data_IF_823071748476
#
_entry.id   IF_823071748476
#
_cell.length_a   1.000
_cell.length_b   1.000
_cell.length_c   1.000
_cell.angle_alpha   90.00
_cell.angle_beta   90.00
_cell.angle_gamma   90.00
#
_symmetry.space_group_name_H-M   'P 1'
#
loop_
_entity.id
_entity.type
_entity.pdbx_description
1 polymer ?
#
# COMPACT_ATOMS: atom_id res chain seq x y z
N UNK A 1 18.48 -7.96 30.71
CA UNK A 1 18.07 -8.21 29.36
C UNK A 1 17.43 -6.85 28.44
N UNK A 2 18.00 -6.31 27.59
CA UNK A 2 17.42 -5.02 26.83
C UNK A 2 16.53 -5.62 25.91
N UNK A 3 15.13 -5.05 26.58
CA UNK A 3 14.17 -5.03 25.76
C UNK A 3 14.22 -4.07 24.20
N UNK A 4 14.48 -5.06 22.72
CA UNK A 4 14.27 -4.82 21.81
C UNK A 4 12.90 -3.96 21.80
N UNK A 5 13.01 -2.90 22.07
CA UNK A 5 12.19 -2.03 21.30
C UNK A 5 12.10 -1.82 19.74
N UNK A 6 10.84 -2.97 19.29
CA UNK A 6 11.10 -2.87 18.27
C UNK A 6 10.27 -1.84 17.19
N UNK A 7 10.50 -0.75 17.22
CA UNK A 7 10.25 0.69 16.78
C UNK A 7 9.80 0.28 15.05
N UNK A 8 8.92 0.26 14.95
CA UNK A 8 7.83 0.43 13.54
C UNK A 8 7.76 1.92 13.01
N UNK A 9 9.36 1.24 11.89
CA UNK A 9 9.39 3.14 11.60
C UNK A 9 8.81 3.67 10.31
N UNK A 10 8.27 2.07 9.94
CA UNK A 10 7.51 2.94 8.47
C UNK A 10 6.47 3.28 8.75
N UNK A 11 5.95 4.14 7.82
CA UNK A 11 4.47 4.58 7.37
C UNK A 11 4.22 3.87 6.47
N UNK A 12 3.11 2.82 6.85
CA UNK A 12 2.70 1.95 5.09
C UNK A 12 1.50 2.57 5.19
N UNK A 13 1.00 2.56 3.40
CA UNK A 13 -0.55 3.13 3.15
C UNK A 13 -0.83 1.88 2.85
N UNK A 14 -2.11 1.38 3.06
CA UNK A 14 -3.01 0.76 2.10
C UNK A 14 -4.10 1.20 1.78
N UNK A 15 -4.54 0.71 0.81
CA UNK A 15 -6.46 1.01 0.50
C UNK A 15 -5.92 0.70 -1.21
N UNK A 16 -7.60 0.68 -1.57
CA UNK A 16 -7.93 0.27 -3.02
C UNK A 16 -7.05 1.10 -4.27
N UNK A 17 -6.79 0.82 -5.52
CA UNK A 17 -6.28 1.19 -6.33
C UNK A 17 -7.09 2.41 -6.25
N UNK A 18 -6.31 3.52 -7.28
CA UNK A 18 -6.72 5.22 -7.12
C UNK A 18 -7.21 5.74 -5.60
N UNK A 19 -7.68 5.48 -4.66
CA UNK A 19 -7.76 6.10 -3.47
C UNK A 19 -6.28 6.90 -2.96
N UNK A 20 -5.38 6.42 -3.42
CA UNK A 20 -4.51 8.05 -3.31
C UNK A 20 -2.69 8.03 -3.10
N UNK A 21 -2.75 7.01 -2.39
CA UNK A 21 -1.72 6.44 -1.44
C UNK A 21 -0.36 7.04 -2.25
N UNK A 22 -0.09 6.74 -4.02
CA UNK A 22 1.27 7.51 -4.11
C UNK A 22 1.18 8.96 -3.70
N UNK A 23 0.20 9.20 -4.18
CA UNK A 23 -0.29 10.94 -4.31
C UNK A 23 0.34 11.60 -2.95
N UNK A 24 -0.85 10.89 -1.58
CA UNK A 24 -0.24 10.88 -0.67
C UNK A 24 1.11 10.57 0.35
N UNK A 25 1.09 9.57 -0.09
CA UNK A 25 2.45 9.02 0.63
C UNK A 25 3.56 10.01 -0.05
N UNK A 26 3.34 10.24 -1.10
CA UNK A 26 5.23 11.21 -1.57
C UNK A 26 4.92 12.72 -0.75
N UNK A 27 3.80 13.15 -0.47
CA UNK A 27 3.64 14.32 0.10
C UNK A 27 3.79 14.31 2.02
N UNK A 28 3.43 13.01 1.90
CA UNK A 28 3.58 12.91 3.79
C UNK A 28 4.95 12.59 3.82
N UNK A 29 5.82 12.12 3.14
CA UNK A 29 7.21 11.40 3.13
C UNK A 29 8.02 12.90 2.96
N UNK A 30 7.85 13.46 2.24
CA UNK A 30 8.06 15.24 1.99
C UNK A 30 8.16 15.89 3.54
N UNK A 31 7.03 15.65 3.70
CA UNK A 31 6.99 16.33 5.53
C UNK A 31 7.13 15.72 6.46
N UNK A 32 7.41 14.36 6.64
CA UNK A 32 7.79 13.29 7.42
C UNK A 32 9.87 13.28 7.15
N UNK A 33 10.23 14.03 5.95
CA UNK A 33 11.17 13.89 5.68
C UNK A 33 12.00 12.79 5.91
N UNK A 34 11.06 11.61 4.94
CA UNK A 34 11.38 10.23 5.30
C UNK A 34 11.71 9.46 3.21
N UNK A 35 11.99 9.13 2.94
CA UNK A 35 12.14 9.02 1.92
C UNK A 35 10.53 8.08 1.53
N UNK A 36 10.12 8.27 0.09
CA UNK A 36 8.74 7.79 -0.53
C UNK A 36 9.53 6.59 -0.97
N UNK A 37 8.49 5.10 -0.98
CA UNK A 37 8.64 3.72 -1.80
C UNK A 37 7.25 3.74 -2.22
N UNK A 38 7.06 3.29 -3.37
CA UNK A 38 6.06 2.56 -4.34
C UNK A 38 6.85 1.50 -3.93
N UNK A 39 5.83 -0.01 -3.76
CA UNK A 39 5.78 -1.30 -3.86
C UNK A 39 6.04 -1.89 -4.69
N UNK A 40 4.82 -1.60 -6.08
CA UNK A 40 4.88 -2.02 -7.67
C UNK A 40 6.51 -1.13 -8.20
N UNK A 41 7.04 -0.42 -7.86
CA UNK A 41 8.47 0.12 -8.35
C UNK A 41 9.53 -1.19 -7.88
N UNK A 42 9.34 -1.20 -6.62
CA UNK A 42 10.23 -1.82 -5.78
C UNK A 42 10.36 -3.38 -6.41
N UNK A 43 9.09 -4.18 -6.50
CA UNK A 43 9.21 -5.61 -7.25
C UNK A 43 9.60 -5.15 -8.40
N UNK A 44 9.46 -4.27 -9.17
CA UNK A 44 9.94 -4.20 -10.86
C UNK A 44 11.38 -4.48 -10.52
N UNK A 45 11.94 -3.60 -10.16
CA UNK A 45 13.06 -2.56 -9.50
C UNK A 45 14.15 -4.53 -9.05
N UNK A 46 13.48 -5.31 -7.75
CA UNK A 46 14.02 -6.40 -7.70
C UNK A 46 13.70 -7.61 -9.06
N UNK A 47 12.65 -7.41 -9.10
CA UNK A 47 12.51 -8.41 -10.71
C UNK A 47 13.63 -8.22 -11.71
N UNK A 48 14.18 -6.92 -11.91
CA UNK A 48 14.95 -6.52 -13.07
C UNK A 48 16.25 -7.02 -12.86
N UNK A 49 16.59 -6.48 -11.13
CA UNK A 49 18.03 -6.96 -10.92
C UNK A 49 18.14 -8.99 -10.82
N UNK A 50 17.01 -9.31 -10.50
CA UNK A 50 17.23 -10.89 -10.70
C UNK A 50 17.10 -11.73 -11.92
N UNK A 51 16.56 -10.69 -12.73
CA UNK A 51 16.34 -12.03 -14.19
C UNK A 51 16.91 -10.85 -15.35
N UNK A 52 17.57 -9.58 -14.75
CA UNK A 52 17.81 -8.79 -15.78
C UNK A 52 16.88 -8.24 -17.13
N UNK A 53 15.39 -8.59 -16.78
CA UNK A 53 14.36 -7.83 -17.56
C UNK A 53 13.98 -6.88 -16.71
N UNK A 54 13.38 -5.70 -17.84
CA UNK A 54 12.52 -4.92 -17.13
C UNK A 54 10.93 -5.04 -17.68
N UNK A 55 10.12 -5.83 -16.68
CA UNK A 55 9.16 -5.66 -16.70
C UNK A 55 7.96 -5.19 -15.89
N UNK A 56 6.68 -4.49 -16.03
CA UNK A 56 5.90 -4.40 -14.69
C UNK A 56 5.11 -5.67 -13.92
N UNK A 57 4.38 -4.87 -13.12
CA UNK A 57 4.26 -6.32 -12.11
C UNK A 57 3.12 -6.80 -12.79
N UNK A 58 2.05 -6.01 -13.82
CA UNK A 58 1.37 -6.73 -14.34
C UNK A 58 2.21 -7.97 -15.31
N UNK A 59 2.91 -7.79 -15.80
CA UNK A 59 3.65 -8.53 -17.24
C UNK A 59 4.58 -9.78 -15.99
N UNK A 60 5.20 -9.29 -15.37
CA UNK A 60 5.81 -10.41 -13.82
C UNK A 60 4.36 -11.40 -13.89
N UNK A 61 3.56 -10.71 -13.45
CA UNK A 61 2.22 -11.39 -12.95
C UNK A 61 1.93 -12.59 -13.84
N UNK A 62 1.39 -12.31 -15.30
CA UNK A 62 1.12 -12.99 -16.45
C UNK A 62 1.97 -13.69 -17.08
N UNK A 63 3.21 -13.57 -16.60
CA UNK A 63 4.43 -14.07 -17.54
C UNK A 63 4.86 -15.15 -17.12
N UNK A 64 4.61 -15.16 -15.16
CA UNK A 64 5.38 -16.17 -14.22
C UNK A 64 4.16 -16.61 -13.25
N UNK A 65 3.48 -16.06 -13.26
CA UNK A 65 2.13 -16.66 -12.33
C UNK A 65 1.83 -15.76 -11.29
N UNK A 66 0.84 -16.53 -10.51
CA UNK A 66 0.02 -15.55 -9.05
C UNK A 66 1.70 -15.72 -8.14
N UNK A 67 2.02 -17.53 -8.02
CA UNK A 67 3.02 -17.79 -6.67
C UNK A 67 4.05 -16.94 -6.76
N UNK A 68 5.02 -17.07 -8.25
CA UNK A 68 6.12 -16.39 -8.14
C UNK A 68 6.01 -15.03 -7.56
N UNK A 69 5.16 -14.05 -8.01
CA UNK A 69 4.73 -12.82 -7.90
C UNK A 69 4.39 -12.93 -6.79
N UNK A 70 3.94 -13.39 -6.12
CA UNK A 70 3.78 -13.44 -4.38
C UNK A 70 5.37 -13.51 -3.95
N UNK A 71 5.80 -14.64 -4.08
CA UNK A 71 7.36 -14.72 -3.26
C UNK A 71 8.00 -13.34 -3.60
N UNK A 72 7.83 -12.97 -4.87
CA UNK A 72 8.78 -11.15 -5.11
C UNK A 72 8.41 -10.46 -4.37
N UNK A 73 6.92 -10.49 -4.24
CA UNK A 73 6.35 -9.19 -3.55
C UNK A 73 6.62 -9.68 -1.83
N UNK A 74 6.85 -10.96 -1.23
CA UNK A 74 7.09 -10.63 -0.01
C UNK A 74 8.87 -10.33 0.08
N UNK A 75 9.27 -11.04 -0.50
CA UNK A 75 10.91 -10.95 -0.90
C UNK A 75 11.16 -9.11 -0.67
N UNK A 76 10.29 -8.58 -1.49
CA UNK A 76 10.52 -6.79 -2.03
C UNK A 76 10.14 -6.36 -0.23
N UNK A 77 9.07 -6.90 -0.12
CA UNK A 77 8.86 -6.24 1.20
C UNK A 77 9.57 -6.21 2.48
N UNK A 78 10.45 -7.33 2.52
CA UNK A 78 11.12 -7.88 3.19
C UNK A 78 12.24 -6.96 3.48
N UNK A 79 12.81 -5.98 2.26
CA UNK A 79 14.20 -4.99 2.32
C UNK A 79 13.58 -3.56 3.29
N UNK A 80 12.25 -3.28 3.31
CA UNK A 80 12.08 -2.51 4.09
C UNK A 80 11.95 -2.55 6.02
N UNK A 81 12.61 -3.93 6.46
CA UNK A 81 13.05 -4.08 7.83
C UNK A 81 13.95 -3.24 8.31
N UNK A 82 13.57 -2.76 9.36
CA UNK A 82 14.74 -1.55 10.38
C UNK A 82 15.15 -0.01 9.46
N UNK A 83 13.93 -0.31 8.04
CA UNK A 83 13.97 1.32 7.47
C UNK A 83 13.01 2.17 8.14
N UNK A 84 13.35 3.95 7.51
CA UNK A 84 12.48 4.68 7.90
C UNK A 84 12.55 5.18 6.74
N UNK A 85 11.04 4.63 6.22
CA UNK A 85 10.52 5.13 4.59
C UNK A 85 8.76 5.34 4.99
N UNK A 86 8.25 6.05 3.53
CA UNK A 86 6.87 5.72 3.78
C UNK A 86 6.47 5.13 2.67
N UNK A 87 5.78 4.20 2.64
CA UNK A 87 5.69 3.07 1.74
C UNK A 87 3.82 2.90 1.23
N UNK A 88 4.34 2.76 -0.11
CA UNK A 88 2.65 2.92 -0.67
C UNK A 88 2.40 1.45 -1.08
N UNK A 89 1.53 0.91 -0.61
CA UNK A 89 1.50 -0.54 -1.17
C UNK A 89 0.56 -0.63 -2.71
N UNK A 90 0.95 -1.50 -3.30
CA UNK A 90 -0.21 -2.17 -4.35
C UNK A 90 -1.64 -2.66 -3.71
N UNK A 91 -2.71 -2.03 -4.76
CA UNK A 91 -3.99 -2.21 -3.67
C UNK A 91 -4.14 -4.01 -3.58
N UNK A 92 -3.35 -5.32 -3.95
CA UNK A 92 -3.48 -6.67 -3.97
C UNK A 92 -2.29 -7.33 -2.76
N UNK A 93 -1.43 -6.21 -2.34
CA UNK A 93 -0.30 -6.56 -1.15
C UNK A 93 -0.90 -7.19 -0.09
N UNK A 94 -1.66 -6.29 0.81
CA UNK A 94 -2.41 -6.82 1.79
C UNK A 94 -3.22 -8.39 2.15
N UNK A 95 -3.82 -8.29 0.80
CA UNK A 95 -4.32 -9.68 0.69
C UNK A 95 -4.02 -10.94 1.43
N UNK A 96 -2.93 -11.35 1.28
CA UNK A 96 -2.14 -12.65 1.63
C UNK A 96 -1.51 -12.51 2.99
N UNK A 97 -2.46 -13.57 3.67
CA UNK A 97 -1.95 -13.67 5.00
C UNK A 97 -0.25 -13.34 5.75
N UNK A 98 0.62 -13.93 4.65
CA UNK A 98 1.81 -13.75 4.73
C UNK A 98 2.21 -12.34 5.06
N UNK A 99 2.06 -11.79 3.75
CA UNK A 99 2.24 -9.97 3.78
C UNK A 99 1.69 -9.00 4.83
N UNK A 100 0.37 -9.49 5.44
CA UNK A 100 -0.25 -8.90 6.84
C UNK A 100 0.73 -9.04 7.74
N UNK A 101 1.24 -10.38 8.13
CA UNK A 101 2.00 -10.51 8.73
C UNK A 101 3.46 -9.59 8.98
N UNK A 102 4.19 -9.74 7.66
CA UNK A 102 5.07 -8.57 7.29
C UNK A 102 4.98 -7.34 7.67
N UNK A 103 3.54 -6.77 7.01
CA UNK A 103 3.75 -5.45 6.93
C UNK A 103 3.11 -5.21 8.33
N UNK A 104 2.53 -5.70 9.30
CA UNK A 104 2.56 -5.31 10.95
C UNK A 104 4.38 -5.18 11.59
N UNK A 105 4.64 -5.94 10.75
CA UNK A 105 6.05 -6.00 11.75
C UNK A 105 6.96 -4.73 11.05
N UNK A 106 6.49 -4.23 10.15
CA UNK A 106 7.48 -2.91 9.41
C UNK A 106 7.32 -1.88 10.22
N UNK A 107 5.95 -1.51 9.87
CA UNK A 107 5.18 -0.36 10.28
C UNK A 107 4.04 0.25 10.74
N UNK A 108 4.19 1.32 10.90
CA UNK A 108 2.31 1.87 11.25
C UNK A 108 1.70 1.54 9.96
N UNK A 109 0.42 0.85 9.71
CA UNK A 109 -0.62 0.95 8.52
C UNK A 109 -1.79 1.54 8.92
N UNK A 110 -1.92 2.84 8.10
CA UNK A 110 -2.57 3.71 7.48
C UNK A 110 -3.43 3.59 6.00
N UNK A 111 -5.03 3.17 6.90
CA UNK A 111 -5.56 2.83 5.48
C UNK A 111 -6.15 3.70 5.17
N UNK A 112 -5.74 4.39 3.53
CA UNK A 112 -6.56 5.07 2.92
C UNK A 112 -7.94 4.92 2.08
N UNK A 113 -9.18 5.11 2.85
CA UNK A 113 -10.15 4.85 2.38
C UNK A 113 -10.84 5.36 1.37
N UNK A 114 -11.85 5.28 0.55
CA UNK A 114 -12.54 6.15 -0.80
C UNK A 114 -13.74 5.17 -0.57
N UNK A 115 -14.56 6.02 -1.24
CA UNK A 115 -16.31 5.36 -1.25
C UNK A 115 -16.00 4.62 -2.86
N UNK A 116 -16.67 3.52 -3.16
CA UNK A 116 -16.54 3.01 -4.16
C UNK A 116 -16.64 3.68 -5.86
N UNK A 117 -17.80 4.80 -5.33
CA UNK A 117 -18.01 5.84 -6.51
C UNK A 117 -17.08 6.53 -6.66
N UNK A 118 -16.39 7.43 -5.77
CA UNK A 118 -15.28 7.92 -5.89
C UNK A 118 -13.71 7.06 -6.69
N UNK A 119 -13.75 6.18 -6.84
CA UNK A 119 -12.76 5.10 -6.87
C UNK A 119 -12.85 4.82 -8.36
N UNK A 120 -14.18 4.05 -9.20
CA UNK A 120 -14.69 4.26 -10.18
C UNK A 120 -14.34 5.55 -11.40
N UNK A 121 -15.22 6.86 -10.35
CA UNK A 121 -14.89 7.96 -11.08
C UNK A 121 -12.99 8.19 -11.58
N UNK A 122 -12.21 8.01 -10.16
CA UNK A 122 -11.01 8.35 -10.38
C UNK A 122 -10.77 7.31 -11.54
N UNK A 123 -10.93 5.94 -11.28
CA UNK A 123 -10.41 4.96 -12.43
C UNK A 123 -10.68 5.07 -13.75
N UNK A 124 -12.13 5.96 -14.17
CA UNK A 124 -12.03 6.59 -15.42
C UNK A 124 -11.46 7.07 -16.31
N UNK A 125 -10.53 8.33 -15.17
CA UNK A 125 -9.88 9.05 -15.65
C UNK A 125 -8.31 8.62 -16.17
N UNK A 126 -7.96 7.71 -14.82
CA UNK A 126 -6.56 7.28 -15.08
C UNK A 126 -6.16 5.78 -15.71
N UNK A 127 -7.16 5.11 -16.11
CA UNK A 127 -7.50 4.08 -16.52
C UNK A 127 -7.98 2.93 -15.49
N UNK A 128 -8.03 1.47 -15.67
CA UNK A 128 -8.54 0.81 -14.84
C UNK A 128 -7.40 -0.27 -14.64
N UNK A 129 -6.74 -0.51 -13.28
CA UNK A 129 -5.60 -1.09 -12.79
C UNK A 129 -5.96 -2.31 -13.06
N UNK A 130 -4.71 -2.98 -13.17
CA UNK A 130 -4.52 -4.52 -13.81
C UNK A 130 -4.93 -5.72 -13.41
N UNK A 131 -5.19 -5.40 -11.93
CA UNK A 131 -5.69 -6.44 -11.16
C UNK A 131 -7.67 -6.23 -11.04
N UNK A 132 -8.07 -5.23 -11.95
CA UNK A 132 -9.34 -5.08 -12.28
C UNK A 132 -9.82 -4.91 -13.74
N UNK A 133 -8.95 -5.48 -14.92
CA UNK A 133 -9.34 -5.23 -15.96
C UNK A 133 -10.31 -6.49 -16.48
N UNK A 134 -10.46 -7.60 -15.33
CA UNK A 134 -11.03 -8.44 -16.26
C UNK A 134 -12.23 -8.81 -14.80
N UNK A 135 -12.57 -7.69 -14.21
CA UNK A 135 -13.95 -7.34 -13.17
C UNK A 135 -15.08 -7.02 -14.59
N UNK A 136 -15.87 -8.36 -14.69
CA UNK A 136 -16.66 -8.51 -15.53
C UNK A 136 -18.09 -7.34 -15.65
N UNK A 137 -18.18 -6.37 -14.31
CA UNK A 137 -19.77 -5.70 -14.22
C UNK A 137 -18.75 -4.75 -12.83
N UNK A 138 -19.59 -3.85 -12.85
CA UNK A 138 -19.64 -2.55 -11.86
C UNK A 138 -20.15 -3.29 -10.45
N UNK A 139 -20.94 -4.63 -10.67
CA UNK A 139 -21.43 -5.54 -9.09
C UNK A 139 -20.13 -6.34 -8.81
N UNK A 140 -19.59 -6.99 -9.57
CA UNK A 140 -18.01 -7.53 -9.31
C UNK A 140 -17.13 -6.44 -8.76
N UNK A 141 -17.21 -5.17 -9.32
CA UNK A 141 -16.22 -4.14 -8.88
C UNK A 141 -16.52 -3.80 -7.46
N UNK A 142 -17.52 -3.76 -7.08
CA UNK A 142 -18.51 -3.61 -5.92
C UNK A 142 -18.07 -4.44 -4.57
N UNK A 143 -18.24 -5.77 -4.96
CA UNK A 143 -17.85 -6.75 -4.25
C UNK A 143 -16.11 -7.09 -3.65
N UNK A 144 -15.42 -6.94 -4.77
CA UNK A 144 -14.54 -6.86 -4.61
C UNK A 144 -13.63 -5.42 -3.72
N UNK A 145 -14.14 -4.48 -3.74
CA UNK A 145 -13.98 -3.24 -3.04
C UNK A 145 -14.22 -3.84 -1.30
N UNK A 146 -15.63 -3.65 -1.26
CA UNK A 146 -16.33 -4.61 0.00
C UNK A 146 -15.64 -5.88 0.88
N UNK A 147 -15.05 -6.62 0.20
CA UNK A 147 -13.94 -7.88 0.38
C UNK A 147 -12.75 -7.32 0.87
N UNK A 148 -12.29 -6.44 -0.08
CA UNK A 148 -10.34 -5.88 0.99
C UNK A 148 -10.98 -4.87 1.42
N UNK A 149 -12.45 -4.05 1.72
CA UNK A 149 -12.43 -3.09 2.75
C UNK A 149 -11.85 -3.69 4.81
N UNK A 150 -12.42 -5.30 3.84
CA UNK A 150 -13.08 -6.06 5.32
C UNK A 150 -11.18 -6.03 6.03
N UNK A 151 -10.29 -6.33 5.02
CA UNK A 151 -8.76 -6.83 5.20
C UNK A 151 -8.18 -5.43 5.45
N UNK A 152 -8.05 -4.62 4.91
CA UNK A 152 -8.23 -3.37 5.01
C UNK A 152 -7.46 -2.72 6.04
N UNK A 153 -8.98 -2.66 6.98
CA UNK A 153 -9.63 -2.52 8.05
C UNK A 153 -8.91 -3.11 8.96
N UNK A 154 -8.91 -4.62 9.03
CA UNK A 154 -8.74 -5.13 9.86
C UNK A 154 -6.93 -4.94 10.19
N UNK A 155 -6.20 -5.01 9.23
CA UNK A 155 -4.85 -4.60 9.47
C UNK A 155 -4.46 -3.20 9.71
N UNK A 156 -5.14 -2.17 9.33
CA UNK A 156 -5.18 -0.78 9.97
C UNK A 156 -4.85 -0.51 11.37
N UNK A 157 -4.14 0.13 11.98
CA UNK A 157 -3.50 1.15 12.45
C UNK A 157 -4.36 2.16 12.71
N UNK A 158 -4.22 2.96 11.73
CA UNK A 158 -5.66 4.05 11.63
C UNK A 158 -6.30 4.29 9.87
N UNK A 159 -7.57 5.04 10.35
CA UNK A 159 -8.37 4.89 8.63
C UNK A 159 -8.30 6.48 8.31
N UNK A 160 -7.94 6.47 7.10
CA UNK A 160 -8.80 7.89 6.71
C UNK A 160 -9.39 7.77 5.17
N UNK A 161 -10.25 8.53 5.60
CA UNK A 161 -11.54 8.92 4.55
C UNK A 161 -10.71 9.71 3.61
N UNK A 162 -10.47 9.52 2.26
CA UNK A 162 -10.12 10.70 1.24
C UNK A 162 -11.22 11.07 0.34
N UNK A 163 -12.33 10.13 0.14
CA UNK A 163 -13.47 11.09 -0.30
C UNK A 163 -14.00 12.23 -0.01
N UNK A 164 -14.07 13.34 -1.15
CA UNK A 164 -14.74 15.02 -0.71
C UNK A 164 -13.62 15.70 -0.07
N UNK A 165 -12.30 14.85 0.45
CA UNK A 165 -11.20 15.36 0.97
C UNK A 165 -10.22 16.27 0.17
N UNK A 166 -9.72 17.51 -0.05
CA UNK A 166 -8.57 18.37 -0.32
C UNK A 166 -7.46 16.84 -0.15
N UNK A 167 -6.50 16.71 -1.19
CA UNK A 167 -5.13 16.10 -0.99
C UNK A 167 -4.22 16.49 0.36
N UNK A 168 -4.21 18.13 0.19
CA UNK A 168 -3.83 18.02 1.79
C UNK A 168 -4.10 18.26 3.14
N UNK A 169 -5.51 17.85 2.98
CA UNK A 169 -6.24 17.71 4.32
C UNK A 169 -5.74 15.95 4.78
N UNK A 170 -6.00 15.60 4.06
CA UNK A 170 -6.18 13.52 3.79
C UNK A 170 -4.28 14.09 4.42
N UNK A 171 -3.38 14.06 3.87
CA UNK A 171 -1.90 14.22 4.04
C UNK A 171 -1.37 14.57 5.40
N UNK A 172 -2.32 15.85 5.85
CA UNK A 172 -2.15 16.02 7.34
C UNK A 172 -2.46 15.31 8.52
N UNK A 173 -3.99 14.39 7.86
CA UNK A 173 -4.49 13.26 8.86
C UNK A 173 -3.39 12.15 9.02
N UNK A 174 -2.96 11.62 7.80
CA UNK A 174 -1.94 10.22 7.47
C UNK A 174 -0.55 11.42 8.84
N UNK A 175 0.28 11.92 8.51
CA UNK A 175 0.96 12.96 8.93
C UNK A 175 1.11 12.56 10.44
N UNK A 176 -0.08 13.52 11.02
CA UNK A 176 -0.95 13.51 12.00
C UNK A 176 -0.83 11.58 13.13
N UNK A 177 -1.52 11.14 12.81
CA UNK A 177 -1.91 9.59 12.88
C UNK A 177 -0.55 9.16 13.32
N UNK A 178 0.64 9.15 12.03
CA UNK A 178 2.05 8.70 12.41
C UNK A 178 2.71 9.21 13.48
N UNK A 179 3.08 10.58 13.40
CA UNK A 179 3.67 11.36 14.60
C UNK A 179 3.04 11.48 16.19
N UNK A 180 1.07 10.72 16.07
CA UNK A 180 0.91 10.14 17.39
C UNK A 180 1.72 9.20 18.04
N UNK A 181 1.26 8.14 16.83
CA UNK A 181 1.85 7.07 17.65
C UNK A 181 3.09 6.77 18.03
N UNK A 182 4.06 7.45 16.81
CA UNK A 182 5.56 7.44 17.37
C UNK A 182 5.47 8.17 18.45
N UNK A 183 5.07 8.98 19.05
CA UNK A 183 4.71 9.56 20.55
C UNK A 183 4.41 8.74 21.41
N UNK A 184 4.15 7.99 21.62
CA UNK A 184 3.75 6.99 22.57
C UNK A 184 4.58 5.63 22.81
N UNK A 185 5.87 5.56 21.85
CA UNK A 185 6.66 4.60 22.04
C UNK A 185 7.71 4.94 22.48
N UNK A 186 8.05 6.17 22.82
CA UNK A 186 8.79 6.89 23.74
C UNK A 186 8.80 7.01 25.26
#
# INVERSE_FOLDING_TARGET
MSTVINHRHNLILVGFASCGKTTVGRLAAARLQMDFKDLDLEIEALFRKKQEAALTCRQIYTNHGRDFFLDLEAESLSQFAGKQAVLATGGGAPLPERNQTVLKKLGQIIYLQADPAALLERMQIKGVPASLVDAPSVACFMDCVKERHVVYTALADAIVATTGKEIQTVTSEVVTFYEQYNRHII
#
